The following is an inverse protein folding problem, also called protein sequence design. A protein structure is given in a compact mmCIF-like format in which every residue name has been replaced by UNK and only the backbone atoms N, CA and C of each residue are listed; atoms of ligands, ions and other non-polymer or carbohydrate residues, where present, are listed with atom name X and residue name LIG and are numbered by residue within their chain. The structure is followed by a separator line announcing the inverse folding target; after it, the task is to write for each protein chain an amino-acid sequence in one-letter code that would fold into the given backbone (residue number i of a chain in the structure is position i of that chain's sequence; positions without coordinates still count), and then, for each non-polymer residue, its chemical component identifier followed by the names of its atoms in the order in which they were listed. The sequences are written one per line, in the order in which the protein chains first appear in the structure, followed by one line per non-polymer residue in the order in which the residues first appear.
data_IF_015738614355
#
_entry.id   IF_015738614355
#
_cell.length_a   1.000
_cell.length_b   1.000
_cell.length_c   1.000
_cell.angle_alpha   90.00
_cell.angle_beta   90.00
_cell.angle_gamma   90.00
#
_symmetry.space_group_name_H-M   'P 1'
#
loop_
_entity.id
_entity.type
_entity.pdbx_description
1 polymer ?
#
# COMPACT_ATOMS: atom_id res chain seq x y z
N UNK A 1 -42.86 -8.61 44.42
CA UNK A 1 -42.01 -8.46 45.03
C UNK A 1 -41.14 -8.70 44.13
N UNK A 2 -40.36 -7.50 43.36
CA UNK A 2 -38.65 -8.22 42.61
C UNK A 2 -38.32 -7.12 42.63
N UNK A 3 -37.36 -6.49 43.82
CA UNK A 3 -36.38 -5.13 44.15
C UNK A 3 -35.62 -4.90 42.78
N UNK A 4 -34.92 -4.53 42.49
CA UNK A 4 -33.72 -3.58 41.83
C UNK A 4 -33.06 -2.87 42.59
N UNK A 5 -32.11 -2.96 43.76
CA UNK A 5 -31.00 -2.09 44.13
C UNK A 5 -30.34 -1.32 43.15
N UNK A 6 -30.42 -0.21 43.01
CA UNK A 6 -29.19 0.99 43.10
C UNK A 6 -28.04 0.88 42.19
N UNK A 7 -27.53 2.23 42.53
CA UNK A 7 -26.32 2.50 43.10
C UNK A 7 -25.31 2.45 41.41
N UNK A 8 -24.84 4.02 40.77
CA UNK A 8 -23.52 4.37 40.66
C UNK A 8 -23.19 3.95 39.18
N UNK A 9 -22.48 5.17 38.64
CA UNK A 9 -21.13 5.71 38.87
C UNK A 9 -20.75 6.82 38.10
N UNK A 10 -20.32 8.10 38.13
CA UNK A 10 -19.57 8.83 37.51
C UNK A 10 -19.06 8.74 36.23
N UNK A 11 -19.50 9.66 35.41
CA UNK A 11 -19.03 10.24 34.23
C UNK A 11 -17.56 10.25 34.26
N UNK A 12 -16.52 9.35 33.08
CA UNK A 12 -15.15 9.19 32.90
C UNK A 12 -15.22 10.44 31.92
N UNK A 13 -14.89 11.67 32.21
CA UNK A 13 -14.42 12.37 31.17
C UNK A 13 -13.02 12.03 30.81
N UNK A 14 -13.03 11.12 30.11
CA UNK A 14 -11.50 10.70 29.91
C UNK A 14 -10.94 12.08 28.64
N UNK A 15 -10.32 12.55 28.94
CA UNK A 15 -9.42 13.56 27.99
C UNK A 15 -8.30 12.86 27.68
N UNK A 16 -8.62 12.93 26.44
CA UNK A 16 -7.38 12.03 25.05
C UNK A 16 -5.86 13.14 25.31
N UNK A 17 -5.49 12.75 25.62
CA UNK A 17 -4.07 13.72 25.81
C UNK A 17 -3.41 13.56 24.62
N UNK A 18 -3.15 14.65 23.24
CA UNK A 18 -1.83 14.56 22.48
C UNK A 18 -1.63 13.13 21.66
N UNK A 19 -2.67 12.91 20.52
CA UNK A 19 -2.21 12.34 19.52
C UNK A 19 -2.08 12.68 18.58
N UNK A 20 -0.40 13.08 17.94
CA UNK A 20 0.70 14.09 17.33
C UNK A 20 -0.25 13.10 15.93
N UNK A 21 -0.26 14.17 14.99
CA UNK A 21 -0.18 14.45 13.53
C UNK A 21 0.33 13.32 13.00
N UNK A 22 0.10 12.32 12.39
CA UNK A 22 0.19 11.58 10.87
C UNK A 22 -0.60 11.80 10.31
N UNK A 23 -0.36 12.29 8.91
CA UNK A 23 -1.26 12.91 7.98
C UNK A 23 -2.10 11.65 7.65
N UNK A 24 -3.03 11.96 7.78
CA UNK A 24 -4.05 11.66 6.41
C UNK A 24 -3.86 12.36 5.66
N UNK A 25 -2.97 11.85 4.12
CA UNK A 25 -3.54 12.64 2.84
C UNK A 25 -4.96 11.53 2.50
N UNK A 26 -6.12 12.39 2.86
CA UNK A 26 -7.07 12.23 1.71
C UNK A 26 -8.20 10.59 2.13
N UNK A 27 -8.80 10.60 2.76
CA UNK A 27 -10.10 9.64 2.22
C UNK A 27 -11.40 10.28 3.30
N UNK A 28 -11.98 11.17 2.70
CA UNK A 28 -13.55 12.11 3.13
C UNK A 28 -13.96 10.74 2.23
N UNK A 29 -15.36 10.50 3.31
CA UNK A 29 -16.49 9.65 2.98
C UNK A 29 -17.41 10.10 1.85
N UNK A 30 -17.59 9.41 0.39
CA UNK A 30 -18.69 9.62 -0.31
C UNK A 30 -18.21 10.19 -1.92
N UNK A 31 -17.26 10.07 -2.58
CA UNK A 31 -16.95 10.02 -4.13
C UNK A 31 -15.72 8.79 -4.62
N UNK A 32 -16.27 8.21 -4.97
CA UNK A 32 -15.96 7.00 -5.60
C UNK A 32 -15.48 8.07 -7.27
N UNK A 33 -14.13 8.58 -6.69
CA UNK A 33 -13.65 8.98 -7.87
C UNK A 33 -12.54 8.19 -7.80
N UNK A 34 -12.48 7.71 -9.35
CA UNK A 34 -11.39 6.16 -9.28
C UNK A 34 -9.82 6.96 -9.07
N UNK A 35 -9.47 7.60 -8.48
CA UNK A 35 -8.14 7.76 -7.65
C UNK A 35 -7.39 6.92 -7.93
N UNK A 36 -7.02 6.37 -9.08
CA UNK A 36 -5.66 6.52 -9.03
C UNK A 36 -4.47 7.23 -9.03
N UNK A 37 -3.82 7.35 -8.41
CA UNK A 37 -2.01 7.75 -8.03
C UNK A 37 -1.19 7.45 -8.57
N UNK A 38 -0.17 7.41 -9.59
CA UNK A 38 0.15 6.73 -10.20
C UNK A 38 1.56 6.82 -9.26
N UNK A 39 1.70 7.29 -8.09
CA UNK A 39 3.26 6.60 -7.23
C UNK A 39 2.32 5.74 -5.59
N UNK A 40 1.31 5.76 -5.72
CA UNK A 40 0.38 5.06 -4.59
C UNK A 40 -0.48 3.70 -5.07
N UNK A 41 -1.30 4.00 -6.04
CA UNK A 41 -1.75 2.83 -6.78
C UNK A 41 -0.85 2.05 -7.80
N UNK A 42 -0.05 2.54 -9.13
CA UNK A 42 1.08 2.14 -9.59
C UNK A 42 2.10 1.69 -9.08
N UNK A 43 2.50 1.58 -7.73
CA UNK A 43 3.45 1.87 -7.09
C UNK A 43 4.49 2.44 -7.51
N UNK A 44 4.74 3.67 -8.77
CA UNK A 44 5.11 4.37 -9.23
C UNK A 44 5.95 4.06 -10.06
N UNK A 45 5.56 3.17 -10.63
CA UNK A 45 6.41 2.48 -11.92
C UNK A 45 5.27 2.00 -12.89
N UNK A 46 4.56 3.08 -13.02
CA UNK A 46 3.73 3.35 -13.74
C UNK A 46 2.75 4.28 -14.19
N UNK A 47 2.16 4.79 -14.84
CA UNK A 47 0.98 5.90 -15.27
C UNK A 47 -0.57 5.33 -15.21
N UNK A 48 -1.21 6.33 -14.84
CA UNK A 48 -2.75 5.78 -14.39
C UNK A 48 -3.46 6.50 -15.87
N UNK A 49 -3.98 5.19 -16.55
CA UNK A 49 -4.84 6.20 -17.54
C UNK A 49 -6.36 6.77 -17.35
N UNK A 50 -7.17 7.10 -18.22
CA UNK A 50 -8.07 7.84 -18.45
C UNK A 50 -9.20 6.48 -17.42
N UNK A 51 -9.07 5.64 -17.53
CA UNK A 51 -10.23 4.87 -16.98
C UNK A 51 -9.73 4.45 -15.27
N UNK A 52 -8.44 5.32 -14.99
CA UNK A 52 -8.21 4.64 -13.47
C UNK A 52 -6.79 3.24 -13.13
N UNK A 53 -6.82 2.52 -14.37
CA UNK A 53 -6.22 1.30 -14.92
C UNK A 53 -4.52 1.71 -14.80
N UNK A 54 -3.59 1.14 -14.24
CA UNK A 54 -2.47 1.52 -14.57
C UNK A 54 -1.85 0.74 -15.93
N UNK A 55 -1.15 1.65 -16.26
CA UNK A 55 -0.20 2.16 -17.41
C UNK A 55 1.30 1.23 -17.17
N UNK A 56 1.71 0.01 -16.77
CA UNK A 56 3.32 -0.22 -16.53
C UNK A 56 4.79 0.35 -16.98
N UNK A 57 5.34 0.48 -16.41
CA UNK A 57 6.77 0.59 -17.49
C UNK A 57 7.34 -0.47 -17.77
N UNK A 58 8.03 -0.54 -19.14
CA UNK A 58 8.23 -1.72 -19.51
C UNK A 58 8.73 -3.07 -18.93
N UNK A 59 9.17 -2.69 -17.87
CA UNK A 59 10.36 -3.79 -16.68
C UNK A 59 9.19 -4.22 -15.30
N UNK A 60 7.57 -3.74 -15.38
CA UNK A 60 6.58 -4.36 -14.76
C UNK A 60 5.76 -4.69 -14.91
N UNK A 61 4.69 -5.35 -14.33
CA UNK A 61 3.63 -5.82 -14.77
C UNK A 61 2.26 -6.08 -13.36
N UNK A 62 1.26 -6.47 -13.88
CA UNK A 62 0.34 -6.53 -13.38
C UNK A 62 -0.71 -5.39 -12.72
N UNK A 63 -2.01 -5.59 -12.44
CA UNK A 63 -3.18 -4.30 -12.04
C UNK A 63 -2.50 -3.07 -11.36
N UNK A 64 -1.45 -3.39 -10.71
CA UNK A 64 -0.82 -2.21 -9.71
C UNK A 64 0.90 -1.40 -10.33
N UNK A 65 1.56 -2.41 -10.89
CA UNK A 65 2.66 -2.75 -11.29
C UNK A 65 3.60 -2.97 -10.02
N UNK A 66 3.16 -3.63 -9.60
CA UNK A 66 3.98 -4.35 -8.46
C UNK A 66 4.83 -6.16 -8.97
N UNK A 67 4.33 -6.39 -10.10
CA UNK A 67 4.71 -7.56 -10.51
C UNK A 67 5.83 -6.94 -11.69
N UNK A 68 7.03 -8.07 -11.62
CA UNK A 68 8.43 -7.60 -12.15
C UNK A 68 7.97 -8.53 -13.90
N UNK A 69 8.15 -7.95 -15.16
CA UNK A 69 8.18 -8.72 -16.09
C UNK A 69 9.03 -9.43 -16.43
N UNK A 70 8.77 -10.87 -17.20
CA UNK A 70 9.70 -11.70 -16.93
C UNK A 70 10.90 -11.85 -17.97
N UNK A 71 12.38 -11.37 -17.89
CA UNK A 71 13.25 -11.10 -18.26
C UNK A 71 13.28 -9.64 -18.32
N UNK A 72 13.15 -9.38 -17.33
CA UNK A 72 13.39 -7.80 -17.03
C UNK A 72 13.78 -7.83 -15.65
N UNK A 73 15.41 -7.82 -16.11
CA UNK A 73 16.15 -7.31 -14.80
C UNK A 73 16.16 -6.66 -14.21
N UNK A 74 15.84 -5.39 -14.93
CA UNK A 74 15.87 -3.53 -14.05
C UNK A 74 14.65 -3.82 -13.04
N UNK A 75 13.44 -4.53 -13.12
CA UNK A 75 12.09 -4.63 -11.88
C UNK A 75 13.07 -5.10 -10.97
N UNK A 76 13.93 -6.13 -10.98
CA UNK A 76 14.52 -6.65 -9.58
C UNK A 76 16.19 -5.74 -9.13
N UNK A 77 16.30 -4.15 -9.54
CA UNK A 77 17.38 -3.94 -9.18
C UNK A 77 18.37 -3.63 -9.99
N UNK A 78 18.34 -5.00 -10.62
CA UNK A 78 19.47 -5.94 -11.49
C UNK A 78 20.51 -6.52 -10.79
N UNK A 79 19.53 -7.26 -9.60
CA UNK A 79 20.54 -7.86 -8.08
C UNK A 79 19.25 -9.28 -7.84
N UNK A 80 18.33 -9.59 -8.95
CA UNK A 80 18.13 -10.46 -9.06
C UNK A 80 17.24 -11.12 -10.24
N UNK A 81 16.49 -12.24 -10.25
CA UNK A 81 15.69 -12.26 -11.70
C UNK A 81 14.26 -12.09 -11.54
N UNK A 82 13.77 -12.13 -12.67
CA UNK A 82 11.95 -12.22 -12.43
C UNK A 82 11.61 -13.71 -12.96
N UNK A 83 10.65 -14.01 -11.85
CA UNK A 83 10.16 -15.23 -12.27
C UNK A 83 9.06 -15.41 -13.25
N UNK A 84 8.32 -16.70 -13.39
CA UNK A 84 7.25 -16.87 -13.91
C UNK A 84 5.91 -16.19 -13.21
N UNK A 85 6.00 -15.93 -11.90
CA UNK A 85 4.95 -15.51 -10.93
C UNK A 85 4.99 -13.84 -10.98
N UNK A 86 5.76 -13.11 -11.52
CA UNK A 86 6.21 -12.11 -11.45
C UNK A 86 7.16 -11.23 -10.07
N UNK A 87 7.26 -12.81 -9.22
CA UNK A 87 8.54 -12.02 -8.05
C UNK A 87 10.19 -11.96 -8.70
N UNK A 88 10.64 -11.48 -7.71
CA UNK A 88 12.13 -11.10 -7.61
C UNK A 88 12.84 -12.19 -7.05
N UNK A 89 13.53 -13.00 -7.49
CA UNK A 89 14.36 -14.02 -6.57
C UNK A 89 15.61 -13.53 -6.74
N UNK A 90 16.07 -12.90 -5.96
CA UNK A 90 17.01 -12.17 -5.22
C UNK A 90 18.89 -12.40 -4.88
N UNK A 91 19.96 -12.15 -5.67
CA UNK A 91 21.31 -12.93 -5.21
C UNK A 91 21.38 -12.65 -3.68
N UNK A 92 22.14 -13.31 -3.63
CA UNK A 92 22.58 -13.77 -2.09
C UNK A 92 22.82 -12.56 -0.75
N UNK A 93 23.47 -11.24 -1.81
CA UNK A 93 23.46 -10.07 -1.17
C UNK A 93 21.93 -8.65 -0.81
N UNK A 94 21.39 -9.00 -1.72
CA UNK A 94 20.08 -8.48 -2.06
C UNK A 94 18.74 -9.07 -1.41
N UNK A 95 18.03 -7.97 -1.17
CA UNK A 95 16.53 -8.08 -0.90
C UNK A 95 15.73 -7.27 -0.86
N UNK A 96 14.32 -7.12 -0.42
CA UNK A 96 13.06 -6.28 -0.51
C UNK A 96 12.37 -6.96 -1.61
N UNK A 97 11.21 -6.74 -2.12
CA UNK A 97 9.77 -7.11 -3.28
C UNK A 97 10.97 -6.96 -4.47
N UNK A 98 11.82 -6.23 -4.48
CA UNK A 98 12.61 -5.49 -6.18
C UNK A 98 14.19 -5.98 -5.81
N UNK A 99 14.56 -6.17 -5.02
CA UNK A 99 15.90 -6.62 -4.64
C UNK A 99 17.14 -4.96 -4.53
N UNK A 100 16.29 -4.07 -4.13
CA UNK A 100 16.91 -2.64 -4.17
C UNK A 100 17.75 -2.30 -2.14
N UNK A 101 17.31 -3.19 -1.71
CA UNK A 101 18.26 -3.29 -0.49
C UNK A 101 19.30 -4.19 -0.60
N UNK A 102 20.68 -3.76 -0.07
CA UNK A 102 21.97 -4.36 -0.04
C UNK A 102 22.66 -4.86 1.30
#
# INVERSE_FOLDING_TARGET
AAGRAASHWWASTAAVPGSDARGYDGVSEGAVEVVCDASESCGGRGVCDSDGDCLCDAAFDGPDCGACRQGALQACSRSGVCNDDGECECDDDASGDFCEEL
#
